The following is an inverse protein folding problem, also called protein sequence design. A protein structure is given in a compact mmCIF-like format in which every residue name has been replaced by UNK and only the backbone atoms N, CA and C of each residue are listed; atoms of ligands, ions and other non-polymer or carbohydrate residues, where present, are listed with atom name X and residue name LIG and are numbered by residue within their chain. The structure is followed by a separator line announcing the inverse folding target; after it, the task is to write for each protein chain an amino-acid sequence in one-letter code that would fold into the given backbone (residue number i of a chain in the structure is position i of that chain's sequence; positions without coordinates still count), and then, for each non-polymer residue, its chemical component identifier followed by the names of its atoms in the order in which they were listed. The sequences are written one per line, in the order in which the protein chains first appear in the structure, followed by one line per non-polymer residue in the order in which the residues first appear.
data_IF_436939556460
#
_entry.id   IF_436939556460
#
_cell.length_a   1.000
_cell.length_b   1.000
_cell.length_c   1.000
_cell.angle_alpha   90.00
_cell.angle_beta   90.00
_cell.angle_gamma   90.00
#
_symmetry.space_group_name_H-M   'P 1'
#
loop_
_entity.id
_entity.type
_entity.pdbx_description
1 polymer ?
#
# COMPACT_ATOMS: atom_id res chain seq x y z
N UNK A 1 16.04 -6.33 -1.50
CA UNK A 1 15.18 -6.77 -2.95
C UNK A 1 15.53 -6.14 -3.94
N UNK A 2 14.74 -7.23 -4.93
CA UNK A 2 14.56 -6.43 -6.29
C UNK A 2 12.87 -6.37 -6.13
N UNK A 3 12.33 -5.21 -7.00
CA UNK A 3 11.41 -4.62 -7.22
C UNK A 3 10.55 -5.33 -8.49
N UNK A 4 9.65 -5.33 -8.62
CA UNK A 4 9.01 -5.84 -9.93
C UNK A 4 9.40 -4.97 -10.96
N UNK A 5 9.34 -4.86 -12.41
CA UNK A 5 9.72 -4.02 -13.64
C UNK A 5 8.97 -2.86 -13.63
N UNK A 6 9.23 -2.02 -14.04
CA UNK A 6 8.98 -0.16 -14.05
C UNK A 6 8.09 -0.47 -15.31
N UNK A 7 6.79 -0.20 -15.84
CA UNK A 7 6.04 -0.17 -16.87
C UNK A 7 6.74 1.08 -17.07
N UNK A 8 6.47 1.49 -18.69
CA UNK A 8 6.14 2.82 -19.38
C UNK A 8 5.10 3.49 -19.22
N UNK A 9 5.33 4.44 -18.75
CA UNK A 9 3.95 5.65 -18.84
C UNK A 9 4.17 6.39 -19.65
N UNK A 10 2.83 6.32 -20.40
CA UNK A 10 2.85 7.35 -21.40
C UNK A 10 2.68 9.11 -20.57
N UNK A 11 3.08 10.12 -21.73
CA UNK A 11 3.41 11.22 -21.50
C UNK A 11 1.94 12.23 -21.59
N UNK A 12 1.44 12.85 -20.75
CA UNK A 12 0.10 13.61 -20.98
C UNK A 12 0.34 15.16 -21.37
N UNK A 13 -0.02 15.78 -22.07
CA UNK A 13 0.16 17.15 -22.23
C UNK A 13 -0.04 17.88 -20.77
N UNK A 14 0.61 19.01 -20.77
CA UNK A 14 0.76 19.67 -19.44
C UNK A 14 -0.89 20.13 -19.00
N UNK A 15 -0.71 19.98 -17.40
CA UNK A 15 -2.13 20.09 -16.94
C UNK A 15 -2.22 21.50 -16.89
N UNK A 16 -3.47 21.93 -17.17
CA UNK A 16 -3.84 23.39 -17.33
C UNK A 16 -3.82 24.25 -15.70
N UNK A 17 -3.16 25.55 -16.16
CA UNK A 17 -3.35 26.19 -15.15
C UNK A 17 -4.42 26.27 -14.49
N UNK A 18 -3.98 26.08 -12.90
CA UNK A 18 -4.82 26.34 -12.13
C UNK A 18 -5.98 24.81 -10.92
N UNK A 19 -5.04 23.97 -12.06
CA UNK A 19 -5.57 22.02 -10.98
C UNK A 19 -5.18 22.89 -9.66
N UNK A 20 -6.12 22.37 -8.52
CA UNK A 20 -6.02 22.03 -7.47
C UNK A 20 -5.10 21.12 -6.35
N UNK A 21 -4.31 21.37 -5.61
CA UNK A 21 -2.95 20.33 -4.89
C UNK A 21 -3.86 19.01 -5.36
N UNK A 22 -3.07 17.94 -5.22
CA UNK A 22 -3.50 16.70 -4.66
C UNK A 22 -3.78 16.76 -3.22
N UNK A 23 -4.95 17.03 -2.95
CA UNK A 23 -5.51 16.36 -1.43
C UNK A 23 -5.84 15.39 -0.81
N UNK A 24 -5.46 14.81 0.07
CA UNK A 24 -6.12 13.12 0.69
C UNK A 24 -6.41 13.41 2.72
N UNK A 25 -7.02 12.69 2.77
CA UNK A 25 -7.82 12.33 3.92
C UNK A 25 -7.03 12.27 5.12
N UNK A 26 -5.61 12.86 5.63
CA UNK A 26 -5.13 12.44 6.59
C UNK A 26 -5.38 11.87 7.71
N UNK A 27 -5.55 10.46 8.46
CA UNK A 27 -5.90 9.85 9.62
C UNK A 27 -5.62 10.77 11.10
N UNK A 28 -4.73 11.64 10.90
CA UNK A 28 -4.39 12.24 12.08
C UNK A 28 -5.05 12.88 12.33
N UNK A 29 -5.07 14.29 11.15
CA UNK A 29 -5.83 15.38 11.58
C UNK A 29 -6.90 14.84 11.01
N UNK A 30 -7.70 14.09 10.62
CA UNK A 30 -9.04 13.99 10.17
C UNK A 30 -9.34 14.63 8.92
N UNK A 31 -8.81 15.25 8.38
CA UNK A 31 -9.01 16.54 7.11
C UNK A 31 -8.63 16.01 5.88
N UNK A 32 -9.18 16.28 5.15
CA UNK A 32 -8.83 16.33 3.54
C UNK A 32 -7.59 17.32 3.65
N UNK A 33 -6.56 17.16 2.91
CA UNK A 33 -5.76 18.07 3.21
C UNK A 33 -4.38 18.23 1.70
N UNK A 34 -3.43 19.22 1.50
CA UNK A 34 -2.95 18.65 0.45
C UNK A 34 -1.91 17.64 0.86
N UNK A 35 -1.67 17.15 0.12
CA UNK A 35 -0.33 16.32 0.55
C UNK A 35 0.98 16.14 -0.61
N UNK A 36 2.62 16.20 -0.54
CA UNK A 36 3.52 15.87 -1.38
C UNK A 36 3.91 17.85 -1.46
N UNK A 37 4.99 17.74 -2.23
CA UNK A 37 5.41 18.91 -2.21
C UNK A 37 4.97 20.11 -3.55
N UNK A 38 4.80 20.96 -3.72
CA UNK A 38 4.90 21.96 -4.75
C UNK A 38 5.75 21.45 -5.60
N UNK A 39 7.33 20.91 -5.56
CA UNK A 39 8.14 21.12 -6.75
C UNK A 39 9.14 20.42 -6.12
N UNK A 40 9.91 19.30 -7.10
CA UNK A 40 11.02 18.16 -6.49
C UNK A 40 10.27 16.94 -6.63
N UNK A 41 11.00 16.10 -5.37
CA UNK A 41 10.36 14.64 -5.34
C UNK A 41 9.50 14.83 -3.71
N UNK A 42 8.24 14.00 -4.50
CA UNK A 42 7.47 13.52 -3.23
C UNK A 42 7.94 12.34 -2.49
N UNK A 43 7.91 12.00 -1.42
CA UNK A 43 8.18 10.73 -0.80
C UNK A 43 7.59 10.22 -0.01
N UNK A 44 7.00 9.10 -0.39
CA UNK A 44 5.69 7.44 -0.39
C UNK A 44 6.55 6.48 0.25
N UNK A 45 6.23 6.13 1.70
CA UNK A 45 6.22 4.83 2.35
C UNK A 45 4.57 4.41 1.99
N UNK A 46 4.71 2.98 1.92
CA UNK A 46 3.45 2.10 2.19
C UNK A 46 4.03 1.10 2.46
N UNK A 47 3.51 0.56 3.67
CA UNK A 47 3.65 -0.64 4.09
C UNK A 47 3.58 -1.71 3.74
N UNK A 48 4.73 -2.71 3.36
CA UNK A 48 4.38 -4.35 2.79
C UNK A 48 3.44 -5.37 3.18
N UNK A 49 3.65 -6.54 2.72
CA UNK A 49 2.96 -7.72 2.79
C UNK A 49 4.19 -8.10 4.20
N UNK A 50 3.51 -9.09 4.92
CA UNK A 50 3.81 -10.30 5.55
C UNK A 50 3.61 -11.50 4.52
N UNK A 51 4.45 -12.17 4.14
CA UNK A 51 4.38 -12.87 2.43
C UNK A 51 4.15 -14.06 2.82
N UNK A 52 2.96 -14.71 3.10
CA UNK A 52 2.36 -16.24 3.63
C UNK A 52 0.64 -16.55 2.82
N UNK A 53 0.53 -15.44 2.62
CA UNK A 53 -0.88 -15.83 1.76
C UNK A 53 -1.20 -14.36 0.82
N UNK A 54 0.01 -14.29 0.05
CA UNK A 54 0.05 -13.40 -1.27
C UNK A 54 -1.36 -13.09 -1.95
N UNK A 55 -1.27 -12.08 -2.09
CA UNK A 55 -2.30 -10.87 -2.78
C UNK A 55 -3.69 -11.27 -2.84
N UNK A 56 -4.58 -11.08 -1.75
CA UNK A 56 -5.67 -10.56 -1.35
C UNK A 56 -6.37 -9.29 -1.47
N UNK A 57 -7.49 -9.34 -2.21
CA UNK A 57 -7.80 -7.88 -2.63
C UNK A 57 -7.90 -6.71 -1.68
N UNK A 58 -7.53 -6.91 -0.24
CA UNK A 58 -7.35 -6.26 0.75
C UNK A 58 -6.10 -5.34 -0.01
N UNK A 59 -4.96 -6.17 -0.30
CA UNK A 59 -3.74 -5.72 -0.28
C UNK A 59 -3.61 -4.98 -1.52
N UNK A 60 -4.11 -5.41 -3.40
CA UNK A 60 -4.61 -4.95 -4.36
C UNK A 60 -5.00 -3.69 -3.74
N UNK A 61 -6.33 -3.84 -2.85
CA UNK A 61 -7.01 -2.38 -2.76
C UNK A 61 -5.82 -0.94 -2.44
N UNK A 62 -5.41 -1.69 -1.26
CA UNK A 62 -4.12 -0.37 -0.56
C UNK A 62 -2.96 -0.12 -1.99
N UNK A 63 -2.57 -1.06 -2.52
CA UNK A 63 -1.50 -0.76 -3.54
C UNK A 63 -2.14 -0.29 -4.69
N UNK A 64 -3.17 -0.71 -5.32
CA UNK A 64 -3.97 0.51 -6.74
C UNK A 64 -4.06 1.62 -5.60
N UNK A 65 -4.62 1.89 -4.63
CA UNK A 65 -4.69 3.10 -3.67
C UNK A 65 -3.27 4.27 -3.92
N UNK A 66 -2.18 3.83 -3.67
CA UNK A 66 -1.09 4.33 -3.35
C UNK A 66 -0.06 4.47 -4.93
N UNK A 67 -0.46 3.39 -5.86
CA UNK A 67 -0.26 3.56 -7.10
C UNK A 67 -1.37 5.14 -8.12
N UNK A 68 -2.49 5.29 -7.68
CA UNK A 68 -2.87 6.54 -7.62
C UNK A 68 -2.42 7.87 -7.62
N UNK A 69 -2.22 7.45 -6.08
CA UNK A 69 -1.10 8.65 -5.86
C UNK A 69 0.46 8.72 -6.22
N UNK A 70 0.53 7.93 -6.58
CA UNK A 70 2.22 7.70 -7.44
C UNK A 70 2.39 8.67 -8.78
N UNK A 71 0.76 7.73 -9.57
CA UNK A 71 0.76 8.43 -10.86
C UNK A 71 0.32 9.97 -11.12
N UNK A 72 -0.64 10.28 -9.99
CA UNK A 72 -1.27 11.96 -10.37
C UNK A 72 -0.26 12.65 -9.66
N UNK A 73 1.30 12.27 -8.58
CA UNK A 73 1.93 13.57 -8.73
C UNK A 73 3.01 13.02 -9.74
N UNK A 74 3.52 12.35 -10.55
CA UNK A 74 4.07 12.39 -11.29
C UNK A 74 3.51 13.27 -12.77
N UNK A 75 2.09 12.95 -12.97
CA UNK A 75 0.87 13.90 -13.97
C UNK A 75 1.71 15.37 -12.84
N UNK A 76 1.71 15.70 -12.09
CA UNK A 76 2.18 17.20 -12.05
C UNK A 76 3.19 17.41 -12.20
N UNK A 77 4.01 16.73 -12.38
CA UNK A 77 5.85 16.81 -12.68
C UNK A 77 6.66 16.50 -11.84
N UNK A 78 6.37 16.06 -10.73
CA UNK A 78 6.84 15.53 -9.24
C UNK A 78 7.78 14.04 -9.96
N UNK A 79 9.14 14.15 -9.54
CA UNK A 79 9.57 12.75 -9.18
C UNK A 79 9.02 12.16 -7.63
N UNK A 80 9.20 10.87 -7.49
CA UNK A 80 8.32 10.29 -6.62
C UNK A 80 9.23 8.84 -6.63
N UNK A 81 10.11 9.11 -4.61
CA UNK A 81 10.46 8.29 -4.28
C UNK A 81 9.72 7.43 -3.39
N UNK A 82 9.00 6.34 -3.64
CA UNK A 82 8.38 5.32 -3.08
C UNK A 82 9.19 4.54 -2.83
N UNK A 83 9.22 3.79 -1.51
CA UNK A 83 9.59 2.83 -0.64
C UNK A 83 8.82 2.04 -0.07
N UNK A 84 9.11 0.68 -0.35
CA UNK A 84 8.03 -0.46 0.30
C UNK A 84 9.13 -1.15 1.04
N UNK A 85 8.47 -2.03 2.53
CA UNK A 85 8.97 -2.80 3.12
C UNK A 85 8.45 -4.23 2.46
N UNK A 86 9.10 -5.71 2.71
CA UNK A 86 8.66 -7.40 2.83
C UNK A 86 8.47 -7.54 4.48
N UNK A 87 7.52 -7.20 4.96
CA UNK A 87 8.04 -8.24 6.56
C UNK A 87 8.17 -9.88 6.31
N UNK A 88 9.20 -10.05 5.67
CA UNK A 88 9.70 -11.63 5.23
C UNK A 88 10.46 -12.86 6.58
N UNK A 89 9.90 -11.94 7.68
CA UNK A 89 10.26 -12.45 8.99
C UNK A 89 9.33 -12.06 9.91
N UNK A 90 8.65 -12.95 10.58
CA UNK A 90 7.12 -12.76 11.45
C UNK A 90 6.74 -13.40 11.91
N UNK A 91 6.04 -14.02 13.03
CA UNK A 91 5.03 -14.84 13.94
C UNK A 91 4.12 -15.78 12.56
N UNK A 92 3.40 -15.22 12.07
CA UNK A 92 2.38 -15.49 10.80
C UNK A 92 3.32 -15.99 9.99
N UNK A 93 4.02 -15.60 9.24
CA UNK A 93 4.96 -16.17 8.85
C UNK A 93 5.35 -17.66 8.80
N UNK A 94 5.91 -17.70 9.97
CA UNK A 94 7.11 -18.49 10.70
C UNK A 94 6.02 -19.98 10.91
N UNK A 95 4.62 -19.36 11.27
CA UNK A 95 3.69 -20.20 12.29
C UNK A 95 3.11 -20.86 10.63
N UNK A 96 2.62 -20.27 10.03
CA UNK A 96 2.35 -21.29 8.18
C UNK A 96 3.10 -21.66 7.48
N UNK A 97 4.30 -21.57 7.23
CA UNK A 97 5.89 -22.68 7.53
C UNK A 97 5.72 -23.75 8.31
N UNK A 98 5.46 -23.51 9.34
CA UNK A 98 5.05 -25.09 10.18
C UNK A 98 4.37 -25.89 9.74
N UNK A 99 3.27 -25.03 10.03
CA UNK A 99 2.02 -25.65 9.65
C UNK A 99 1.88 -26.07 7.94
N UNK A 100 2.66 -25.72 6.91
CA UNK A 100 2.96 -25.94 6.09
C UNK A 100 3.86 -27.24 5.48
N UNK A 101 4.83 -27.45 6.45
CA UNK A 101 6.04 -28.05 6.48
C UNK A 101 7.31 -27.61 5.35
N UNK A 102 6.64 -26.23 4.84
CA UNK A 102 7.65 -25.65 3.97
C UNK A 102 8.68 -24.70 4.81
N UNK A 103 10.17 -24.43 4.28
CA UNK A 103 10.85 -23.72 4.69
C UNK A 103 10.38 -21.83 4.66
N UNK A 104 10.51 -21.48 6.04
CA UNK A 104 9.93 -19.91 5.89
C UNK A 104 10.94 -19.22 4.95
N UNK A 105 11.90 -19.27 4.64
CA UNK A 105 12.71 -18.67 3.53
C UNK A 105 11.74 -18.80 2.32
N UNK A 106 11.77 -20.20 1.82
CA UNK A 106 11.17 -20.46 0.52
C UNK A 106 9.95 -19.88 0.38
N UNK A 107 9.15 -20.23 1.75
CA UNK A 107 7.54 -19.41 1.52
C UNK A 107 7.58 -17.89 1.36
N UNK A 108 8.25 -17.52 2.23
CA UNK A 108 8.55 -16.13 1.56
C UNK A 108 8.80 -15.59 0.59
N UNK A 109 9.67 -16.10 -0.03
CA UNK A 109 10.02 -16.03 -1.24
C UNK A 109 9.57 -16.27 -2.43
N UNK A 110 8.46 -17.37 -2.67
CA UNK A 110 7.23 -17.81 -2.91
C UNK A 110 6.10 -16.47 -2.96
N UNK A 111 5.39 -16.20 -1.99
CA UNK A 111 4.99 -15.55 -1.66
C UNK A 111 5.13 -14.19 -2.55
N UNK A 112 6.27 -13.76 -2.09
CA UNK A 112 6.87 -11.97 -2.52
C UNK A 112 6.95 -12.48 -4.44
N UNK A 113 7.29 -13.12 -4.87
CA UNK A 113 7.32 -13.40 -6.29
C UNK A 113 5.92 -13.67 -6.77
N UNK A 114 5.03 -14.31 -6.01
CA UNK A 114 3.54 -14.35 -6.51
C UNK A 114 3.00 -12.82 -5.99
N UNK A 115 3.40 -11.68 -5.36
CA UNK A 115 2.72 -10.73 -5.42
C UNK A 115 3.30 -9.55 -6.30
N UNK A 116 4.74 -9.60 -6.33
CA UNK A 116 5.47 -8.83 -7.56
C UNK A 116 4.87 -9.37 -8.86
N UNK A 117 4.32 -10.60 -9.28
CA UNK A 117 3.64 -11.04 -10.23
C UNK A 117 2.54 -10.53 -10.54
N UNK A 118 1.49 -10.42 -9.14
CA UNK A 118 0.15 -9.96 -9.41
C UNK A 118 0.15 -8.67 -9.54
N UNK A 119 1.05 -7.66 -8.92
CA UNK A 119 1.26 -6.22 -8.58
C UNK A 119 1.57 -5.65 -10.45
N UNK A 120 2.72 -6.40 -10.96
CA UNK A 120 2.55 -6.18 -12.36
C UNK A 120 1.52 -6.33 -13.26
N UNK A 121 0.80 -7.32 -12.77
CA UNK A 121 -0.18 -8.00 -14.25
C UNK A 121 -1.26 -6.52 -13.55
N UNK A 122 -1.45 -6.23 -12.12
CA UNK A 122 -2.50 -4.98 -12.10
C UNK A 122 -2.12 -3.63 -12.57
N UNK A 123 -0.90 -3.63 -13.26
CA UNK A 123 -0.27 -2.53 -13.61
C UNK A 123 0.10 -1.62 -12.76
N UNK A 124 0.58 -1.82 -11.41
CA UNK A 124 1.38 -0.99 -10.37
C UNK A 124 2.87 -0.39 -10.16
N UNK A 125 2.75 0.60 -10.40
CA UNK A 125 4.22 1.19 -10.26
C UNK A 125 5.34 0.40 -8.86
N UNK A 126 6.24 -0.22 -9.39
CA UNK A 126 7.14 -0.61 -8.59
C UNK A 126 7.47 0.54 -7.69
N UNK A 127 7.85 -0.12 -6.27
CA UNK A 127 8.63 1.12 -5.29
C UNK A 127 10.16 1.58 -5.63
N UNK A 128 11.11 2.61 -5.66
CA UNK A 128 12.18 2.67 -5.58
C UNK A 128 13.26 1.89 -5.16
N UNK A 129 12.70 1.39 -4.09
CA UNK A 129 13.28 1.52 -2.65
C UNK A 129 12.21 -0.19 -2.12
N UNK A 130 12.75 -1.51 -2.41
CA UNK A 130 12.13 -2.37 -2.25
C UNK A 130 12.83 -3.43 -0.86
N UNK A 131 12.57 -3.56 0.12
CA UNK A 131 13.55 -3.65 1.40
C UNK A 131 12.84 -4.64 1.95
N UNK A 132 13.63 -6.30 2.19
CA UNK A 132 13.20 -6.87 3.32
C UNK A 132 13.28 -6.45 4.55
N UNK A 133 12.62 -7.39 5.72
CA UNK A 133 12.73 -7.39 6.98
C UNK A 133 14.43 -7.74 7.48
N UNK A 134 14.60 -8.93 6.93
CA UNK A 134 15.36 -9.49 7.21
C UNK A 134 17.09 -8.89 7.17
N UNK A 135 17.14 -8.16 5.89
CA UNK A 135 17.86 -7.26 5.30
C UNK A 135 18.23 -5.98 5.87
N UNK A 136 16.85 -5.44 6.44
CA UNK A 136 16.87 -4.50 7.06
C UNK A 136 17.26 -4.45 8.65
N UNK A 137 17.80 -5.49 9.43
CA UNK A 137 18.20 -5.99 10.53
C UNK A 137 18.96 -5.09 11.24
N UNK A 138 19.81 -4.73 10.48
CA UNK A 138 21.13 -3.60 10.95
C UNK A 138 20.69 -2.43 11.14
N UNK A 139 19.87 -2.01 10.41
CA UNK A 139 19.16 -0.41 10.46
C UNK A 139 18.24 -0.92 11.80
N UNK A 140 17.63 -1.94 11.84
CA UNK A 140 16.41 -1.37 13.16
C UNK A 140 17.97 -1.56 14.53
N UNK A 141 19.06 -2.04 14.82
CA UNK A 141 19.78 -2.22 15.46
C UNK A 141 20.58 -1.16 15.69
N UNK A 142 21.02 -0.12 14.58
CA UNK A 142 21.18 1.28 14.41
C UNK A 142 19.86 2.20 15.30
N UNK A 143 19.10 1.75 14.90
CA UNK A 143 17.86 2.69 15.31
C UNK A 143 17.75 2.53 16.72
N UNK A 144 17.56 1.42 17.26
CA UNK A 144 17.64 0.63 18.94
C UNK A 144 18.42 1.56 19.37
N UNK A 145 19.95 1.35 19.09
CA UNK A 145 21.16 2.30 19.71
C UNK A 145 20.97 4.03 19.88
N UNK A 146 19.97 4.30 19.39
CA UNK A 146 19.52 5.61 19.62
C UNK A 146 18.50 5.82 20.91
N UNK A 147 17.98 4.85 21.68
CA UNK A 147 17.26 5.22 22.29
C UNK A 147 17.95 4.95 23.74
N UNK A 148 17.42 5.32 24.84
CA UNK A 148 18.19 5.52 26.54
C UNK A 148 17.12 4.46 26.96
N UNK A 149 17.81 3.76 27.89
CA UNK A 149 17.00 2.67 29.16
C UNK A 149 15.92 2.88 29.55
N UNK A 150 15.26 4.42 29.55
CA UNK A 150 14.42 4.40 29.77
C UNK A 150 12.87 4.44 28.68
N UNK A 151 13.91 5.16 27.82
CA UNK A 151 12.43 4.93 26.38
C UNK A 151 12.51 3.09 25.72
N UNK A 152 13.73 3.08 25.79
CA UNK A 152 13.65 1.16 25.13
C UNK A 152 14.09 0.38 26.47
N UNK A 153 13.58 -0.97 26.93
CA UNK A 153 13.83 -1.53 28.04
C UNK A 153 13.52 -3.11 28.21
N UNK A 154 14.52 -3.68 29.11
CA UNK A 154 13.88 -5.16 28.98
C UNK A 154 13.14 -5.54 29.49
N UNK A 155 11.80 -6.29 29.23
CA UNK A 155 10.70 -6.75 30.59
C UNK A 155 11.57 -7.70 31.44
N UNK A 156 10.70 -6.91 32.63
CA UNK A 156 11.41 -7.64 34.15
C UNK A 156 11.43 -9.18 34.25
N UNK A 157 9.95 -9.98 33.68
CA UNK A 157 10.25 -10.87 34.05
C UNK A 157 9.65 -12.30 32.21
N UNK A 158 10.02 -13.66 32.81
CA UNK A 158 9.76 -14.27 31.54
C UNK A 158 11.24 -14.05 30.65
N UNK A 159 11.13 -14.71 29.28
CA UNK A 159 12.10 -14.07 28.35
C UNK A 159 12.41 -12.53 28.41
N UNK A 160 14.12 -12.41 28.26
CA UNK A 160 14.25 -10.89 28.32
C UNK A 160 14.23 -10.16 27.25
N UNK A 161 12.77 -10.03 26.13
CA UNK A 161 12.57 -8.99 25.38
C UNK A 161 12.39 -7.95 25.88
N UNK A 162 12.91 -6.57 24.54
CA UNK A 162 12.99 -5.76 24.51
C UNK A 162 12.04 -4.69 24.15
N UNK A 163 10.89 -3.79 24.70
CA UNK A 163 9.70 -2.94 24.65
C UNK A 163 10.17 -1.97 24.31
N UNK A 164 9.80 -1.42 23.68
CA UNK A 164 9.84 0.61 23.50
C UNK A 164 8.62 1.00 24.48
N UNK A 165 8.46 1.81 25.26
CA UNK A 165 7.59 2.43 26.44
C UNK A 165 7.02 3.83 25.39
N UNK A 166 5.89 3.39 25.08
CA UNK A 166 5.21 4.35 23.60
C UNK A 166 4.75 5.67 24.50
N UNK A 167 4.53 6.00 26.08
CA UNK A 167 4.35 7.06 26.64
C UNK A 167 5.68 8.03 26.80
N UNK A 168 6.92 7.67 25.78
CA UNK A 168 8.31 8.10 25.95
C UNK A 168 7.68 9.21 24.69
N UNK A 169 6.77 9.36 23.75
CA UNK A 169 6.12 9.43 22.93
C UNK A 169 5.14 10.76 23.14
N UNK A 170 4.80 12.01 23.58
CA UNK A 170 4.21 12.70 24.16
C UNK A 170 2.75 12.93 23.37
N UNK A 171 3.27 12.96 21.74
CA UNK A 171 2.03 12.46 21.39
C UNK A 171 1.00 11.29 20.52
N UNK A 172 1.66 10.26 21.74
CA UNK A 172 1.29 8.90 21.39
C UNK A 172 -0.17 8.63 21.17
N UNK A 173 -0.97 7.98 20.37
CA UNK A 173 -2.41 8.18 20.14
C UNK A 173 -3.13 9.33 19.20
N UNK A 174 -2.50 10.08 18.96
CA UNK A 174 -2.37 11.77 17.78
C UNK A 174 -3.07 11.10 16.23
N UNK A 175 -2.54 9.58 16.38
CA UNK A 175 -2.54 9.15 14.57
C UNK A 175 -4.15 8.14 14.62
N UNK A 176 -4.39 7.36 15.63
CA UNK A 176 -5.39 6.60 15.73
C UNK A 176 -7.03 7.38 16.93
N UNK A 177 -6.27 8.20 17.22
CA UNK A 177 -7.68 9.30 18.38
C UNK A 177 -8.33 7.95 19.04
N UNK A 178 -7.44 6.62 19.24
CA UNK A 178 -8.15 5.52 20.33
C UNK A 178 -7.94 6.24 21.82
N UNK A 179 -9.36 5.52 22.29
CA UNK A 179 -9.02 6.25 23.78
C UNK A 179 -8.55 4.96 24.34
N UNK A 180 -8.03 5.13 25.63
CA UNK A 180 -7.12 3.86 26.11
C UNK A 180 -7.37 2.74 26.10
N UNK A 181 -9.13 2.40 25.77
CA UNK A 181 -9.33 0.68 26.04
C UNK A 181 -9.37 0.45 24.75
N UNK A 182 -9.64 1.19 23.84
CA UNK A 182 -9.77 0.67 22.59
C UNK A 182 -9.00 0.90 21.81
N UNK A 183 -7.72 0.88 22.38
CA UNK A 183 -6.05 0.71 22.17
C UNK A 183 -5.72 -0.24 22.57
N UNK A 184 -5.86 -0.96 24.43
CA UNK A 184 -5.94 -1.92 24.24
C UNK A 184 -6.51 -3.38 24.15
N UNK A 185 -7.97 -3.23 23.51
CA UNK A 185 -8.62 -4.20 22.97
C UNK A 185 -8.14 -4.86 21.62
N UNK A 186 -7.72 -3.35 20.53
CA UNK A 186 -7.02 -3.26 19.17
C UNK A 186 -5.70 -3.87 19.24
N UNK A 187 -4.81 -3.39 20.13
CA UNK A 187 -3.72 -3.84 20.20
C UNK A 187 -3.41 -5.50 20.64
N UNK A 188 -4.22 -5.78 21.35
CA UNK A 188 -4.47 -7.33 21.69
C UNK A 188 -4.90 -7.95 20.50
N UNK A 189 -5.90 -7.47 19.45
CA UNK A 189 -6.59 -8.46 18.70
C UNK A 189 -5.34 -8.27 17.45
N UNK A 190 -4.78 -7.10 17.61
CA UNK A 190 -3.68 -7.34 16.10
C UNK A 190 -2.44 -7.52 16.50
N UNK A 191 -1.82 -8.71 17.19
CA UNK A 191 -0.60 -9.38 17.73
C UNK A 191 -0.12 -8.62 18.57
N UNK A 192 -0.96 -7.24 19.17
CA UNK A 192 0.01 -7.37 20.68
C UNK A 192 0.38 -8.32 21.72
N UNK A 193 0.60 -7.99 22.93
CA UNK A 193 0.63 -8.45 23.61
C UNK A 193 0.31 -7.95 25.08
N UNK A 194 -0.50 -6.72 25.80
CA UNK A 194 -0.83 -6.43 26.66
C UNK A 194 -0.94 -6.97 28.09
N UNK A 195 -0.75 -8.35 27.94
CA UNK A 195 -1.12 -8.86 29.38
C UNK A 195 0.57 -9.96 29.42
N UNK A 196 1.45 -9.36 28.63
CA UNK A 196 2.82 -9.53 28.59
C UNK A 196 3.46 -9.30 30.09
N UNK A 197 3.78 -10.13 30.91
CA UNK A 197 4.65 -10.03 32.91
C UNK A 197 5.82 -9.12 32.11
N UNK A 198 6.02 -8.36 33.23
CA UNK A 198 7.37 -7.74 33.15
C UNK A 198 6.94 -6.06 32.71
N UNK A 199 6.50 -5.88 31.79
CA UNK A 199 6.21 -4.69 30.68
C UNK A 199 5.67 -3.77 32.05
N UNK A 200 6.05 -2.44 31.62
CA UNK A 200 5.75 -0.90 32.20
C UNK A 200 4.81 -0.45 31.86
N UNK A 201 4.12 -0.64 30.71
CA UNK A 201 2.93 -0.54 30.32
C UNK A 201 1.98 -1.46 29.23
N UNK A 202 0.68 -1.90 29.56
CA UNK A 202 -0.15 -3.11 28.78
C UNK A 202 0.50 -2.49 27.31
N UNK A 203 0.30 -1.39 26.36
CA UNK A 203 0.66 -0.87 25.21
C UNK A 203 1.99 -0.81 24.43
N UNK A 204 3.11 -0.90 25.42
CA UNK A 204 4.52 -0.56 25.37
C UNK A 204 4.53 -1.94 24.38
N UNK A 205 5.16 -1.84 23.02
CA UNK A 205 5.67 -2.60 21.94
C UNK A 205 6.67 -3.24 21.21
N UNK A 206 6.57 -4.80 21.37
CA UNK A 206 8.11 -5.17 21.01
C UNK A 206 8.91 -4.61 20.34
N UNK A 207 10.24 -4.27 20.84
CA UNK A 207 11.01 -3.90 19.92
C UNK A 207 12.66 -4.95 19.18
N UNK A 208 12.41 -5.93 20.14
CA UNK A 208 13.32 -6.93 19.99
C UNK A 208 13.33 -8.22 21.10
N UNK A 209 12.87 -9.41 20.10
CA UNK A 209 12.77 -10.12 20.68
C UNK A 209 13.83 -11.52 20.80
N UNK A 210 14.26 -11.42 21.77
CA UNK A 210 15.17 -13.06 21.90
C UNK A 210 14.85 -13.88 21.77
N UNK A 211 15.74 -14.61 21.33
CA UNK A 211 15.71 -15.64 20.58
C UNK A 211 15.14 -17.04 21.10
N UNK A 212 13.90 -17.15 20.27
CA UNK A 212 13.66 -18.69 20.38
C UNK A 212 14.16 -19.72 19.96
N UNK A 213 13.54 -21.34 20.78
CA UNK A 213 13.91 -22.69 19.72
C UNK A 213 13.29 -22.71 18.28
N UNK A 214 14.14 -23.03 17.47
CA UNK A 214 13.15 -23.24 16.08
C UNK A 214 13.17 -22.09 15.54
N UNK A 215 13.56 -20.81 15.84
CA UNK A 215 12.89 -19.77 15.11
C UNK A 215 14.16 -18.83 14.76
N UNK A 216 14.42 -18.13 13.66
CA UNK A 216 15.30 -17.17 13.04
C UNK A 216 15.85 -16.43 14.24
N UNK A 217 17.07 -16.08 14.08
CA UNK A 217 17.81 -15.05 14.97
C UNK A 217 19.03 -14.33 14.57
N UNK A 218 19.32 -13.56 15.14
CA UNK A 218 20.52 -12.67 14.46
C UNK A 218 21.19 -12.04 15.46
N UNK A 219 22.52 -11.91 15.68
CA UNK A 219 23.41 -11.48 16.95
C UNK A 219 22.90 -9.85 16.81
N UNK A 220 22.37 -8.74 17.99
CA UNK A 220 22.63 -7.74 17.88
C UNK A 220 23.37 -7.23 19.39
N UNK A 221 23.68 -6.28 19.42
CA UNK A 221 23.92 -5.23 20.88
C UNK A 221 22.75 -5.81 21.91
N UNK A 222 21.70 -6.12 21.54
CA UNK A 222 20.65 -6.54 22.31
C UNK A 222 20.47 -7.99 22.68
N UNK A 223 20.80 -8.83 22.63
CA UNK A 223 21.49 -10.17 22.16
C UNK A 223 20.89 -10.88 20.90
N UNK A 224 21.45 -12.27 20.93
CA UNK A 224 20.37 -12.82 19.95
C UNK A 224 18.93 -13.66 19.66
N UNK A 225 18.32 -12.71 18.78
CA UNK A 225 17.18 -12.49 18.88
C UNK A 225 16.78 -11.66 16.94
N UNK A 226 15.12 -11.23 17.34
CA UNK A 226 14.55 -11.00 15.45
C UNK A 226 14.49 -9.22 16.10
N UNK A 227 13.93 -8.39 15.01
CA UNK A 227 13.36 -7.38 15.42
C UNK A 227 11.56 -7.13 16.00
N UNK A 228 11.22 -6.25 16.84
CA UNK A 228 9.64 -6.10 16.41
C UNK A 228 8.91 -5.60 15.55
N UNK A 229 8.02 -6.04 14.73
CA UNK A 229 7.18 -5.85 13.93
C UNK A 229 7.00 -4.14 13.21
N UNK A 230 6.74 -3.17 14.23
CA UNK A 230 7.06 -1.66 14.43
C UNK A 230 7.98 -0.93 13.92
N UNK A 231 9.41 -1.20 14.47
CA UNK A 231 10.60 -0.61 14.43
C UNK A 231 11.20 -1.28 13.20
N UNK A 232 10.85 -1.96 12.08
CA UNK A 232 11.07 -2.46 10.95
C UNK A 232 10.78 -1.40 10.22
N UNK A 233 9.68 -1.02 10.34
CA UNK A 233 9.01 0.01 9.06
C UNK A 233 9.64 1.20 9.11
N UNK A 234 9.74 2.11 10.44
CA UNK A 234 10.37 3.09 11.11
C UNK A 234 11.75 3.37 11.04
N UNK A 235 12.45 2.32 10.76
CA UNK A 235 14.21 1.94 10.64
C UNK A 235 14.41 2.65 9.07
N UNK A 236 13.49 1.22 8.09
CA UNK A 236 13.75 1.27 6.82
C UNK A 236 12.96 2.79 6.48
N UNK A 237 11.79 3.34 6.41
CA UNK A 237 11.77 4.84 6.21
C UNK A 237 12.30 5.55 6.67
N UNK A 238 12.84 5.88 7.68
CA UNK A 238 13.80 6.31 8.31
C UNK A 238 14.99 6.51 7.07
N UNK A 239 15.27 5.44 6.82
CA UNK A 239 16.73 5.33 6.34
C UNK A 239 16.84 5.94 5.03
N UNK A 240 15.38 5.16 4.07
CA UNK A 240 15.56 5.42 2.98
C UNK A 240 14.57 7.12 2.34
N UNK A 241 13.89 7.31 3.15
CA UNK A 241 13.24 8.39 3.17
C UNK A 241 13.49 9.75 3.82
N UNK A 242 13.73 9.27 5.26
CA UNK A 242 14.53 10.09 6.36
C UNK A 242 12.92 10.46 7.05
N UNK A 243 13.26 11.35 7.60
CA UNK A 243 11.50 11.99 8.86
C UNK A 243 10.84 13.01 7.51
N UNK A 244 9.86 13.33 8.14
CA UNK A 244 9.00 14.67 7.64
C UNK A 244 8.70 13.93 5.80
N UNK A 245 8.96 12.71 5.68
CA UNK A 245 8.41 12.27 4.41
C UNK A 245 6.78 12.84 4.17
N UNK A 246 6.47 12.83 3.20
CA UNK A 246 5.01 13.39 2.44
C UNK A 246 3.58 12.77 3.08
N UNK A 247 3.97 11.29 2.76
CA UNK A 247 2.65 10.40 2.98
C UNK A 247 3.39 9.11 3.58
N UNK A 248 2.63 8.09 4.76
CA UNK A 248 2.73 7.50 5.39
C UNK A 248 1.51 6.68 4.72
N UNK A 249 1.16 5.43 4.09
CA UNK A 249 0.69 4.92 3.58
C UNK A 249 0.17 3.45 4.05
N UNK A 250 -0.96 2.32 3.81
CA UNK A 250 -0.89 1.20 4.38
C UNK A 250 -3.12 1.13 4.26
N UNK A 251 -3.23 -0.03 4.52
CA UNK A 251 -5.01 -0.34 5.23
C UNK A 251 -4.86 0.49 5.93
N UNK A 252 -6.18 0.58 6.63
CA UNK A 252 -6.95 1.38 7.73
C UNK A 252 -7.17 0.64 9.21
N UNK A 253 -6.50 -0.82 9.01
CA UNK A 253 -6.34 -1.68 10.31
C UNK A 253 -4.48 -1.42 10.79
N UNK A 254 -3.52 -0.63 9.81
CA UNK A 254 -2.46 -0.54 9.94
C UNK A 254 -2.57 0.89 10.83
N UNK A 255 -3.52 1.82 10.69
CA UNK A 255 -3.58 2.98 11.99
C UNK A 255 -3.29 2.86 13.21
N UNK A 256 -3.34 1.63 13.88
CA UNK A 256 -3.27 1.33 14.78
C UNK A 256 -3.10 -0.32 15.08
N UNK A 257 -2.06 -0.87 15.71
CA UNK A 257 -0.88 -0.14 16.28
C UNK A 257 -0.10 0.21 15.30
N UNK A 258 0.18 -0.34 14.64
CA UNK A 258 1.32 -0.32 13.52
C UNK A 258 1.99 1.53 13.26
N UNK A 259 0.79 1.90 12.49
CA UNK A 259 1.70 3.21 12.19
C UNK A 259 1.81 4.52 13.49
N UNK A 260 0.68 3.92 14.00
CA UNK A 260 1.00 5.02 15.26
C UNK A 260 2.45 4.58 15.79
N UNK A 261 2.71 3.13 16.42
CA UNK A 261 3.73 2.50 17.18
C UNK A 261 5.37 3.27 15.94
N UNK A 262 5.03 2.86 15.00
CA UNK A 262 6.48 3.05 14.15
C UNK A 262 6.51 4.65 14.02
N UNK A 263 5.73 5.78 14.51
CA UNK A 263 5.60 7.23 13.99
C UNK A 263 6.45 7.79 15.70
N UNK A 264 5.59 6.60 16.45
CA UNK A 264 6.50 6.90 17.65
C UNK A 264 7.57 6.71 18.19
N UNK A 265 7.97 5.36 17.51
CA UNK A 265 9.77 4.93 17.82
C UNK A 265 10.58 5.59 16.94
N UNK A 266 9.91 6.37 15.89
CA UNK A 266 10.92 7.06 15.05
C UNK A 266 11.45 8.59 15.33
N UNK A 267 10.14 9.15 15.68
CA UNK A 267 9.89 10.38 16.85
C UNK A 267 10.62 10.45 18.07
N UNK A 268 10.63 9.50 18.75
CA UNK A 268 11.06 9.59 19.65
C UNK A 268 13.16 9.11 19.83
N UNK A 269 13.15 8.58 18.94
CA UNK A 269 14.56 8.27 18.03
C UNK A 269 15.01 9.32 17.37
N UNK A 270 14.24 10.21 16.81
CA UNK A 270 15.19 11.13 16.26
C UNK A 270 14.62 12.60 16.15
N UNK A 271 13.81 13.18 17.30
CA UNK A 271 13.23 14.33 17.48
C UNK A 271 12.30 15.05 16.65
N UNK A 272 12.14 14.47 15.52
CA UNK A 272 11.24 14.73 14.31
C UNK A 272 9.84 13.86 14.05
N UNK A 273 8.87 14.82 13.51
CA UNK A 273 7.83 14.07 12.91
C UNK A 273 8.37 12.52 11.66
N UNK A 274 7.56 11.82 11.94
CA UNK A 274 7.84 10.57 11.02
C UNK A 274 7.23 10.99 9.77
N UNK A 275 6.66 10.90 9.62
CA UNK A 275 5.62 11.60 7.96
C UNK A 275 4.71 12.57 8.61
N UNK A 276 4.41 13.67 7.12
CA UNK A 276 3.51 14.75 7.47
C UNK A 276 1.97 14.28 7.12
N UNK A 277 1.77 13.21 6.69
CA UNK A 277 0.28 12.68 6.23
C UNK A 277 0.08 10.73 6.39
N UNK A 278 -0.65 10.83 7.02
CA UNK A 278 -0.88 9.38 7.63
C UNK A 278 -2.25 8.98 6.66
N UNK A 279 -2.52 7.98 5.67
CA UNK A 279 -3.61 7.91 4.91
C UNK A 279 -3.38 6.28 4.73
N UNK A 280 -4.62 5.92 4.57
CA UNK A 280 -5.50 4.64 4.82
C UNK A 280 -6.59 4.48 3.83
N UNK A 281 -5.80 3.43 3.21
CA UNK A 281 -7.13 2.33 2.46
C UNK A 281 -8.10 1.86 3.60
N UNK A 282 -9.50 1.68 2.67
CA UNK A 282 -10.11 1.19 3.19
C UNK A 282 -9.88 -0.54 3.08
N UNK A 283 -11.04 -0.98 4.14
CA UNK A 283 -10.68 -2.61 4.27
C UNK A 283 -11.88 -3.20 2.69
N UNK A 284 -11.63 -4.21 2.59
CA UNK A 284 -12.39 -5.17 1.65
C UNK A 284 -12.53 -6.58 2.14
N UNK A 285 -14.07 -6.57 2.32
CA UNK A 285 -14.86 -7.34 2.53
C UNK A 285 -15.40 -8.87 1.55
N UNK A 286 -16.13 -9.87 1.96
CA UNK A 286 -16.23 -10.79 0.99
C UNK A 286 -17.79 -10.62 1.63
N UNK A 287 -18.76 -10.68 0.43
CA UNK A 287 -20.44 -10.60 1.16
C UNK A 287 -20.68 -10.21 2.63
N UNK A 288 -20.08 -8.89 2.46
CA UNK A 288 -20.64 -7.95 4.08
C UNK A 288 -19.43 -8.64 5.15
N UNK A 289 -18.97 -9.76 4.80
CA UNK A 289 -18.26 -10.18 6.11
C UNK A 289 -16.66 -9.85 5.80
N UNK A 290 -15.80 -9.80 6.91
CA UNK A 290 -14.37 -9.32 6.61
C UNK A 290 -13.94 -10.70 6.11
N UNK A 291 -13.27 -10.19 5.43
CA UNK A 291 -12.08 -11.78 4.42
C UNK A 291 -11.21 -11.85 5.54
N UNK A 292 -10.92 -12.71 5.86
CA UNK A 292 -9.93 -13.64 6.81
C UNK A 292 -9.42 -14.87 6.13
N UNK A 293 -8.54 -15.37 6.57
CA UNK A 293 -7.49 -16.45 6.75
C UNK A 293 -8.62 -17.76 7.40
N UNK A 294 -8.74 -17.41 8.32
CA UNK A 294 -8.95 -18.45 9.62
C UNK A 294 -10.81 -18.92 8.77
N UNK A 295 -11.02 -18.12 7.80
CA UNK A 295 -12.41 -18.64 7.37
C UNK A 295 -12.62 -19.02 5.85
N UNK A 296 -11.43 -19.23 5.12
CA UNK A 296 -10.96 -19.76 4.01
C UNK A 296 -11.41 -18.42 2.75
N UNK A 297 -12.46 -17.13 3.26
CA UNK A 297 -13.26 -16.69 1.93
C UNK A 297 -11.96 -15.75 1.45
N UNK A 298 -11.03 -15.79 1.16
CA UNK A 298 -10.27 -14.88 0.65
C UNK A 298 -10.12 -14.89 -1.09
N UNK A 299 -10.51 -13.65 -1.26
CA UNK A 299 -10.34 -13.10 -2.73
C UNK A 299 -8.82 -12.92 -2.95
N UNK A 300 -8.33 -14.05 -4.13
CA UNK A 300 -7.04 -14.03 -4.73
C UNK A 300 -7.18 -13.39 -5.91
N UNK A 301 -6.14 -12.22 -5.98
CA UNK A 301 -5.34 -11.87 -7.17
C UNK A 301 -5.01 -13.17 -8.20
N UNK A 302 -4.28 -13.55 -8.07
CA UNK A 302 -3.89 -14.85 -8.74
C UNK A 302 -4.60 -15.81 -9.03
N UNK A 303 -6.11 -15.86 -8.36
CA UNK A 303 -6.87 -16.90 -8.47
C UNK A 303 -7.94 -16.55 -9.41
N UNK A 304 -7.79 -14.96 -9.45
CA UNK A 304 -9.40 -14.43 -10.45
C UNK A 304 -8.12 -14.66 -12.21
N UNK A 305 -6.44 -14.40 -12.31
CA UNK A 305 -5.67 -14.28 -12.93
C UNK A 305 -5.61 -15.74 -13.67
N UNK A 306 -5.85 -16.83 -12.88
CA UNK A 306 -5.81 -18.18 -13.19
C UNK A 306 -6.98 -18.55 -13.78
N UNK A 307 -7.95 -17.83 -13.84
CA UNK A 307 -9.15 -18.01 -14.21
C UNK A 307 -9.23 -17.29 -15.37
N UNK A 308 -8.63 -16.88 -16.22
CA UNK A 308 -8.57 -15.80 -17.27
C UNK A 308 -9.60 -14.50 -17.33
N UNK A 309 -9.46 -14.25 -15.83
CA UNK A 309 -9.77 -12.69 -15.57
C UNK A 309 -9.28 -11.57 -16.61
N UNK A 310 -9.21 -10.67 -17.19
CA UNK A 310 -8.81 -9.96 -17.53
C UNK A 310 -8.23 -8.90 -16.18
N UNK A 311 -6.56 -8.42 -15.87
CA UNK A 311 -6.39 -7.98 -14.91
C UNK A 311 -6.72 -6.30 -14.80
N UNK A 312 -7.18 -6.13 -15.89
CA UNK A 312 -7.49 -4.31 -15.78
C UNK A 312 -9.39 -4.65 -15.63
N UNK A 313 -9.69 -5.54 -15.56
CA UNK A 313 -11.06 -5.64 -14.98
C UNK A 313 -10.96 -6.22 -13.71
N UNK A 314 -9.87 -6.81 -12.85
CA UNK A 314 -9.49 -6.30 -11.73
C UNK A 314 -9.67 -5.21 -11.07
N UNK A 315 -8.88 -4.44 -11.56
CA UNK A 315 -8.18 -3.13 -11.38
C UNK A 315 -9.21 -1.62 -11.40
N UNK A 316 -10.12 -2.48 -12.41
CA UNK A 316 -11.26 -1.26 -12.46
C UNK A 316 -12.11 -1.71 -11.48
N UNK A 317 -12.62 -2.78 -10.78
CA UNK A 317 -13.02 -2.77 -9.64
C UNK A 317 -12.66 -2.54 -8.24
N UNK A 318 -11.26 -2.43 -8.18
CA UNK A 318 -10.74 -1.66 -7.45
C UNK A 318 -10.96 -0.09 -7.28
N UNK A 319 -10.60 0.46 -8.82
CA UNK A 319 -11.02 1.64 -8.64
C UNK A 319 -12.93 2.25 -9.15
N UNK A 320 -13.68 1.55 -8.69
CA UNK A 320 -14.69 1.33 -8.82
C UNK A 320 -15.09 1.88 -7.15
N UNK A 321 -14.61 1.81 -6.49
CA UNK A 321 -14.55 1.83 -4.99
C UNK A 321 -13.56 3.67 -4.59
N UNK A 322 -14.13 3.96 -3.62
CA UNK A 322 -13.25 4.96 -3.16
C UNK A 322 -12.19 4.33 -2.37
N UNK A 323 -11.18 4.50 -2.38
CA UNK A 323 -9.71 3.96 -1.92
C UNK A 323 -10.18 4.19 -0.51
N UNK A 324 -10.69 5.12 0.59
CA UNK A 324 -10.82 4.81 2.12
C UNK A 324 -11.85 4.31 2.72
N UNK A 325 -13.02 3.70 1.37
CA UNK A 325 -14.39 3.56 2.06
C UNK A 325 -13.75 1.92 1.93
N UNK A 326 -14.60 1.41 3.22
CA UNK A 326 -15.01 -0.19 3.11
C UNK A 326 -16.02 -0.47 2.34
N UNK A 327 -15.57 -1.75 1.51
CA UNK A 327 -16.45 -2.21 0.83
C UNK A 327 -16.80 -3.84 0.75
N UNK A 328 -17.34 -4.49 -0.07
CA UNK A 328 -16.92 -5.97 0.05
C UNK A 328 -17.08 -6.27 -1.60
N UNK A 329 -16.24 -7.25 -1.67
CA UNK A 329 -16.23 -7.84 -3.25
C UNK A 329 -17.07 -8.42 -3.54
N UNK A 330 -17.81 -8.21 -4.67
CA UNK A 330 -18.63 -9.36 -5.48
C UNK A 330 -18.31 -9.76 -6.96
N UNK A 331 -19.32 -10.61 -7.37
CA UNK A 331 -18.88 -11.26 -8.54
C UNK A 331 -19.68 -10.39 -9.85
N UNK A 332 -20.83 -9.38 -9.29
CA UNK A 332 -22.07 -8.40 -9.90
C UNK A 332 -20.61 -7.34 -10.06
N UNK A 333 -19.69 -6.41 -9.45
CA UNK A 333 -18.57 -5.49 -9.66
C UNK A 333 -17.59 -5.97 -10.79
N UNK A 334 -17.25 -7.78 -10.72
CA UNK A 334 -16.75 -8.02 -11.57
C UNK A 334 -17.05 -7.98 -13.29
N UNK A 335 -18.20 -8.49 -13.09
CA UNK A 335 -18.74 -8.36 -14.36
C UNK A 335 -19.36 -6.53 -14.92
N UNK A 336 -19.89 -6.10 -14.32
CA UNK A 336 -19.85 -4.34 -14.41
C UNK A 336 -18.37 -4.51 -14.91
N UNK A 337 -17.47 -4.08 -13.98
CA UNK A 337 -15.96 -3.98 -14.43
C UNK A 337 -15.31 -4.40 -16.26
N UNK A 338 -16.04 -5.52 -15.94
CA UNK A 338 -15.65 -6.39 -17.14
C UNK A 338 -16.37 -5.79 -18.48
N UNK A 339 -17.39 -5.46 -18.14
CA UNK A 339 -18.09 -4.58 -19.70
C UNK A 339 -17.67 -3.54 -19.76
N UNK A 340 -17.43 -2.42 -18.39
CA UNK A 340 -16.82 -1.16 -18.92
C UNK A 340 -15.42 -1.34 -19.44
N UNK A 341 -14.76 -2.20 -19.42
CA UNK A 341 -13.33 -2.19 -19.81
C UNK A 341 -13.53 -2.47 -21.58
N UNK A 342 -14.41 -2.99 -21.56
CA UNK A 342 -14.68 -3.90 -23.17
C UNK A 342 -15.46 -2.48 -24.00
N UNK A 343 -16.24 -1.67 -23.37
CA UNK A 343 -16.67 -0.49 -23.48
C UNK A 343 -15.73 0.87 -23.75
N UNK A 344 -15.02 0.71 -22.89
CA UNK A 344 -13.69 1.62 -23.34
C UNK A 344 -12.59 1.16 -24.32
N UNK A 345 -12.46 -0.25 -24.68
CA UNK A 345 -12.27 -0.67 -25.63
C UNK A 345 -12.36 -0.64 -26.87
N UNK A 346 -13.70 -0.09 -26.94
CA UNK A 346 -14.98 -0.59 -28.12
C UNK A 346 -14.16 1.75 -28.38
N UNK A 347 -14.40 2.38 -27.68
CA UNK A 347 -13.87 3.87 -28.00
C UNK A 347 -13.25 3.96 -28.47
N UNK A 348 -12.24 3.26 -27.65
CA UNK A 348 -10.77 3.81 -28.27
C UNK A 348 -9.90 3.16 -29.27
N UNK A 349 -10.79 2.14 -29.94
CA UNK A 349 -10.74 2.22 -31.05
C UNK A 349 -11.51 2.38 -32.09
N UNK A 350 -12.34 3.47 -31.91
CA UNK A 350 -12.83 4.17 -33.67
C UNK A 350 -11.43 4.64 -33.91
N UNK A 351 -11.93 5.21 -35.49
CA UNK A 351 -11.14 5.80 -36.27
C UNK A 351 -10.84 7.89 -35.48
N UNK A 352 -12.15 8.32 -35.21
CA UNK A 352 -12.61 9.31 -34.59
C UNK A 352 -13.09 9.39 -33.40
N UNK A 353 -13.58 10.03 -32.84
CA UNK A 353 -14.05 10.23 -31.42
C UNK A 353 -14.12 11.78 -30.96
N UNK A 354 -15.10 12.09 -30.05
CA UNK A 354 -15.20 13.13 -28.69
C UNK A 354 -13.81 13.97 -28.80
N UNK A 355 -13.42 14.96 -28.35
CA UNK A 355 -12.11 15.79 -27.95
C UNK A 355 -11.90 14.95 -26.28
N UNK A 356 -10.72 14.88 -26.66
CA UNK A 356 -9.94 14.30 -24.55
C UNK A 356 -9.94 15.43 -24.36
N UNK A 357 -9.75 16.68 -24.31
CA UNK A 357 -9.52 17.81 -23.38
C UNK A 357 -10.39 17.89 -21.99
N UNK A 358 -11.64 17.77 -22.47
CA UNK A 358 -12.69 17.79 -20.98
C UNK A 358 -12.11 16.95 -20.41
N UNK A 359 -12.22 15.73 -21.18
CA UNK A 359 -11.82 14.15 -19.97
C UNK A 359 -10.85 14.38 -19.12
N UNK A 360 -9.83 14.72 -19.42
CA UNK A 360 -8.12 14.88 -19.32
C UNK A 360 -8.30 15.65 -18.23
N UNK A 361 -9.44 16.37 -18.32
CA UNK A 361 -9.40 17.85 -17.19
C UNK A 361 -10.22 17.43 -16.01
N UNK A 362 -11.18 16.52 -16.51
CA UNK A 362 -12.31 15.86 -15.49
C UNK A 362 -11.32 14.89 -14.68
N UNK A 363 -10.42 13.96 -14.74
CA UNK A 363 -9.43 12.73 -14.51
C UNK A 363 -8.84 13.48 -13.40
N UNK A 364 -7.91 14.69 -13.73
CA UNK A 364 -6.98 15.26 -13.37
C UNK A 364 -8.23 15.75 -11.87
N UNK A 365 -8.79 16.82 -12.10
CA UNK A 365 -9.59 17.09 -10.89
C UNK A 365 -10.13 16.00 -9.88
N UNK A 366 -11.02 15.43 -10.11
CA UNK A 366 -11.15 14.05 -9.41
C UNK A 366 -9.95 13.21 -8.99
N UNK A 367 -8.63 12.76 -9.44
CA UNK A 367 -7.93 12.46 -8.68
C UNK A 367 -7.30 13.88 -7.61
N UNK A 368 -7.34 14.71 -7.94
CA UNK A 368 -6.70 15.92 -7.11
C UNK A 368 -7.83 16.03 -5.61
N UNK A 369 -9.09 15.18 -5.70
CA UNK A 369 -10.15 15.70 -4.81
C UNK A 369 -10.35 14.20 -4.28
N UNK A 370 -9.45 13.58 -3.08
CA UNK A 370 -9.03 12.65 -1.89
C UNK A 370 -9.05 11.60 -2.90
N UNK A 371 -8.48 11.15 -4.14
CA UNK A 371 -8.19 10.27 -5.14
C UNK A 371 -9.70 9.76 -5.62
N UNK A 372 -10.64 10.66 -5.68
CA UNK A 372 -12.24 10.16 -6.29
C UNK A 372 -11.90 9.46 -7.55
N UNK A 373 -11.39 8.08 -8.05
CA UNK A 373 -11.35 7.06 -9.18
C UNK A 373 -12.65 7.21 -9.56
N UNK A 374 -13.62 6.33 -8.56
CA UNK A 374 -15.26 6.32 -9.29
C UNK A 374 -15.81 7.53 -9.54
N UNK A 375 -15.07 8.81 -9.49
CA UNK A 375 -15.74 10.02 -10.50
C UNK A 375 -14.88 10.32 -11.99
N UNK A 376 -13.30 9.43 -11.44
CA UNK A 376 -12.10 9.73 -12.89
C UNK A 376 -12.93 8.11 -13.90
N UNK A 377 -13.47 7.41 -13.43
CA UNK A 377 -13.86 6.24 -13.91
C UNK A 377 -15.59 6.81 -14.61
N UNK A 378 -15.90 7.64 -14.21
CA UNK A 378 -17.58 8.31 -14.94
C UNK A 378 -17.40 9.28 -15.55
N UNK A 379 -16.21 10.01 -15.50
CA UNK A 379 -15.93 10.93 -17.19
C UNK A 379 -15.52 10.08 -18.52
N UNK A 380 -14.31 9.17 -17.53
CA UNK A 380 -14.31 8.27 -19.29
C UNK A 380 -15.51 7.35 -19.66
N UNK A 381 -16.23 6.75 -18.62
CA UNK A 381 -17.50 6.25 -19.22
C UNK A 381 -18.60 7.15 -19.78
N UNK A 382 -18.90 8.72 -19.57
CA UNK A 382 -19.17 9.28 -20.20
C UNK A 382 -18.64 9.68 -21.44
N UNK A 383 -17.43 9.91 -21.68
CA UNK A 383 -16.88 9.90 -22.40
C UNK A 383 -16.83 8.69 -23.32
N UNK A 384 -16.38 7.63 -23.25
CA UNK A 384 -16.68 6.60 -24.55
C UNK A 384 -18.44 6.28 -24.64
N UNK A 385 -19.15 6.70 -23.92
CA UNK A 385 -20.59 6.14 -24.29
C UNK A 385 -20.87 7.26 -25.51
N UNK A 386 -20.75 8.87 -25.18
CA UNK A 386 -20.90 9.79 -25.92
C UNK A 386 -20.08 9.29 -27.47
N UNK A 387 -18.55 9.17 -27.16
CA UNK A 387 -17.63 9.03 -28.45
C UNK A 387 -18.63 7.87 -29.37
N UNK A 388 -19.55 6.79 -28.56
CA UNK A 388 -19.93 5.53 -29.73
C UNK A 388 -20.82 6.01 -30.24
N UNK A 389 -21.44 6.92 -29.47
CA UNK A 389 -23.10 6.87 -30.21
C UNK A 389 -23.41 8.30 -31.32
N UNK A 390 -22.07 9.26 -31.00
CA UNK A 390 -21.80 10.36 -31.54
C UNK A 390 -20.78 10.65 -32.99
N UNK A 391 -21.07 11.10 -33.89
CA UNK A 391 -20.12 11.39 -34.96
C UNK A 391 -18.91 12.22 -34.75
N UNK A 392 -17.50 11.59 -33.58
CA UNK A 392 -17.10 12.90 -33.30
C UNK A 392 -15.67 12.97 -34.64
N UNK A 393 -15.41 14.28 -34.62
CA UNK A 393 -14.35 14.50 -36.01
C UNK A 393 -12.79 14.22 -35.14
N UNK A 394 -12.80 13.95 -34.22
CA UNK A 394 -10.59 13.92 -33.55
C UNK A 394 -10.40 13.04 -33.77
N UNK A 395 -9.17 12.66 -34.46
CA UNK A 395 -8.37 11.59 -34.54
C UNK A 395 -7.54 10.95 -33.79
N UNK A 396 -7.12 11.91 -32.89
CA UNK A 396 -6.05 11.46 -32.07
C UNK A 396 -7.02 11.22 -30.78
N UNK A 397 -7.91 11.70 -30.33
CA UNK A 397 -8.96 11.35 -29.30
C UNK A 397 -8.46 9.93 -28.85
N UNK A 398 -8.86 8.86 -29.41
CA UNK A 398 -8.62 7.99 -29.05
C UNK A 398 -7.87 7.09 -28.49
N UNK A 399 -6.43 7.14 -29.22
CA UNK A 399 -5.03 7.16 -28.50
C UNK A 399 -5.00 7.84 -27.20
N UNK A 400 -5.17 9.54 -27.34
CA UNK A 400 -5.27 10.49 -25.90
C UNK A 400 -5.95 9.37 -24.78
N UNK A 401 -7.40 9.28 -25.05
CA UNK A 401 -7.79 8.90 -23.99
C UNK A 401 -7.24 7.19 -23.15
N UNK A 402 -6.72 6.29 -24.52
CA UNK A 402 -6.13 4.99 -24.23
C UNK A 402 -4.96 5.71 -23.34
N UNK A 403 -4.18 6.84 -23.46
CA UNK A 403 -2.68 7.02 -22.74
C UNK A 403 -3.21 7.83 -21.26
N UNK A 404 -3.95 8.55 -21.42
CA UNK A 404 -4.88 8.98 -20.20
C UNK A 404 -4.93 7.93 -19.26
N UNK A 405 -5.79 7.00 -19.53
CA UNK A 405 -6.57 5.69 -18.68
C UNK A 405 -5.23 4.70 -18.16
N UNK A 406 -3.94 4.50 -18.88
CA UNK A 406 -3.07 4.07 -18.42
C UNK A 406 -2.03 5.03 -17.64
N UNK A 407 -2.02 6.45 -18.01
CA UNK A 407 -1.07 7.23 -17.34
C UNK A 407 -1.54 7.28 -15.93
N UNK A 408 -3.05 7.78 -15.83
CA UNK A 408 -3.36 8.10 -14.64
C UNK A 408 -4.29 7.34 -13.62
N UNK A 409 -5.01 6.26 -14.25
CA UNK A 409 -5.66 5.15 -13.49
C UNK A 409 -4.46 3.56 -13.39
N UNK A 410 -3.82 3.52 -14.25
CA UNK A 410 -3.13 1.96 -14.91
C UNK A 410 -3.66 1.57 -15.42
N UNK A 411 -4.96 1.79 -16.61
CA UNK A 411 -5.70 1.35 -16.75
C UNK A 411 -5.51 0.89 -18.44
N UNK A 412 -4.49 -0.01 -19.06
CA UNK A 412 -3.91 -0.41 -20.33
C UNK A 412 -5.67 -1.02 -21.24
N UNK A 413 -5.83 -0.33 -22.22
CA UNK A 413 -6.83 -0.18 -22.99
C UNK A 413 -6.65 -0.91 -24.61
N UNK A 414 -5.57 -0.83 -24.88
CA UNK A 414 -4.40 -1.32 -25.94
C UNK A 414 -4.02 -2.64 -25.33
N UNK A 415 -4.39 -4.13 -25.75
CA UNK A 415 -3.55 -5.57 -25.59
C UNK A 415 -2.30 -4.73 -26.89
N UNK A 416 -0.86 -5.46 -25.77
CA UNK A 416 0.24 -5.97 -25.83
C UNK A 416 0.02 -6.76 -26.89
N UNK A 417 0.19 -7.05 -27.94
CA UNK A 417 0.85 -8.44 -28.81
C UNK A 417 1.39 -9.22 -27.69
N UNK A 418 0.62 -10.68 -27.51
CA UNK A 418 1.14 -11.60 -27.24
C UNK A 418 2.39 -12.09 -27.39
N UNK A 419 3.57 -11.44 -27.01
CA UNK A 419 4.93 -12.47 -27.49
C UNK A 419 4.85 -13.68 -27.68
N UNK A 420 4.19 -13.98 -28.99
CA UNK A 420 4.36 -15.46 -29.05
C UNK A 420 5.95 -16.29 -28.36
N UNK A 421 5.53 -17.58 -28.00
CA UNK A 421 6.56 -18.03 -27.04
C UNK A 421 7.40 -18.55 -28.82
N UNK A 422 8.71 -18.09 -28.84
CA UNK A 422 9.79 -18.48 -29.71
C UNK A 422 9.94 -19.85 -29.05
N UNK A 423 9.75 -20.43 -30.38
CA UNK A 423 9.38 -22.30 -31.22
C UNK A 423 11.14 -22.46 -31.00
N UNK A 424 11.41 -23.02 -30.11
CA UNK A 424 12.41 -23.80 -29.86
C UNK A 424 12.59 -25.31 -30.07
#
# INVERSE_FOLDING_TARGET
MRAWTVPELPTLPPAADGLPPISLHDTASGEVRPVGPETGTARLYVCGITPYDATHMGHANTYVAFDLLNRAWRDRGLAVRYVQNVTDVDDPLLERARATGVDWRDLAEQQTELFRTDMTALNVLPPADYIGAVESIDLVTELLQRFTDEQVYQASEGPADWYFAVHSDPEFGQISHLDERQALATFAERGGDPERAGKRHPLDCLVWQQARPEEPSWPSPFGEGRPGWHIECAAIAERYLGTEFDVQGGGSDLAFPHHEMSAAEAFVATGKRFARAYVHAGMVGLDGEKMSKSKGNLVLVSRLRAAGVDPMAIRLVLLGNHYRSDWSWTDGQLAEATARLATWRQAVALEVALPATEVLAEVRRALADDLDAPAALRAIDDWAAASIDADGDDTEAPGQVAELADALLGVRLRREPVAQPESR
#
